data_IF_235152603047
#
_entry.id   IF_235152603047
#
_cell.length_a   1.000
_cell.length_b   1.000
_cell.length_c   1.000
_cell.angle_alpha   90.00
_cell.angle_beta   90.00
_cell.angle_gamma   90.00
#
_symmetry.space_group_name_H-M   'P 1'
#
loop_
_entity.id
_entity.type
_entity.pdbx_description
1 polymer ?
#
# COMPACT_ATOMS: atom_id res chain seq x y z
N UNK A 1 23.78 53.01 15.44
CA UNK A 1 22.27 53.30 15.06
C UNK A 1 22.58 53.50 13.52
N UNK A 2 21.80 52.15 12.58
CA UNK A 2 22.15 53.07 11.37
C UNK A 2 21.24 51.70 10.28
N UNK A 3 20.45 52.24 9.91
CA UNK A 3 18.79 52.24 9.33
C UNK A 3 18.77 50.97 8.50
N UNK A 4 16.87 50.88 9.06
CA UNK A 4 16.79 49.59 7.93
C UNK A 4 16.63 49.99 6.76
N UNK A 5 17.34 48.79 5.55
CA UNK A 5 16.35 49.01 4.17
C UNK A 5 16.47 47.30 3.58
N UNK A 6 15.30 46.75 2.97
CA UNK A 6 14.41 46.05 2.75
C UNK A 6 15.59 45.38 1.97
N UNK A 7 15.13 43.95 1.92
CA UNK A 7 14.21 43.25 0.61
C UNK A 7 14.09 41.14 1.31
N UNK A 8 12.87 41.15 0.88
CA UNK A 8 12.02 39.59 0.74
C UNK A 8 12.89 38.82 0.36
N UNK A 9 13.24 37.75 0.62
CA UNK A 9 13.38 36.40 -0.10
C UNK A 9 12.50 35.82 0.53
N UNK A 10 10.93 35.54 0.32
CA UNK A 10 10.84 33.84 0.34
C UNK A 10 11.70 32.93 -0.21
N UNK A 11 11.97 32.10 0.75
CA UNK A 11 12.81 30.99 0.11
C UNK A 11 11.20 29.79 0.30
N UNK A 12 11.02 29.47 -0.91
CA UNK A 12 10.07 28.49 -0.98
C UNK A 12 10.75 27.35 -0.70
N UNK A 13 10.52 26.91 0.66
CA UNK A 13 10.79 25.21 0.94
C UNK A 13 9.47 24.46 0.18
N UNK A 14 9.86 23.83 -1.05
CA UNK A 14 9.19 23.13 -1.45
C UNK A 14 9.23 21.48 -0.84
N UNK A 15 8.43 21.47 0.08
CA UNK A 15 8.06 20.50 0.62
C UNK A 15 7.47 19.63 -0.37
N UNK A 16 8.00 18.35 -0.72
CA UNK A 16 7.02 17.76 -1.84
C UNK A 16 6.55 16.91 -1.08
N UNK A 17 5.32 17.35 -0.67
CA UNK A 17 4.30 16.51 -0.18
C UNK A 17 3.72 15.40 -1.29
N UNK A 18 4.39 14.34 -1.63
CA UNK A 18 3.65 13.36 -2.15
C UNK A 18 2.68 12.97 -1.29
N UNK A 19 1.80 13.64 -1.42
CA UNK A 19 0.22 13.07 -1.10
C UNK A 19 -0.24 12.25 -2.09
N UNK A 20 0.18 10.82 -2.08
CA UNK A 20 -0.50 10.11 -3.19
C UNK A 20 -2.12 10.17 -2.77
N UNK A 21 -2.79 11.20 -3.04
CA UNK A 21 -4.27 11.38 -3.40
C UNK A 21 -4.56 10.03 -4.50
N UNK A 22 -5.29 9.21 -2.90
CA UNK A 22 -5.56 7.61 -3.08
C UNK A 22 -7.38 7.60 -3.92
N UNK A 23 -7.66 9.08 -4.44
CA UNK A 23 -9.30 9.34 -4.68
C UNK A 23 -9.32 9.19 -6.55
N UNK A 24 -8.15 9.00 -7.03
CA UNK A 24 -8.60 9.38 -8.44
C UNK A 24 -8.32 7.40 -9.01
N UNK A 25 -7.61 6.29 -8.35
CA UNK A 25 -7.40 5.16 -8.97
C UNK A 25 -8.82 4.66 -8.79
N UNK A 26 -10.07 4.39 -8.27
CA UNK A 26 -11.52 3.68 -8.09
C UNK A 26 -11.69 3.47 -9.76
N UNK A 27 -11.57 4.58 -10.30
CA UNK A 27 -11.62 3.51 -11.76
C UNK A 27 -10.72 2.86 -12.28
N UNK A 28 -9.64 2.63 -12.05
CA UNK A 28 -8.93 1.82 -12.91
C UNK A 28 -8.94 0.34 -12.48
N UNK A 29 -9.96 0.19 -11.27
CA UNK A 29 -9.81 -0.95 -10.64
C UNK A 29 -10.54 -2.27 -11.36
N UNK A 30 -11.65 -1.90 -12.51
CA UNK A 30 -11.97 -2.55 -13.43
C UNK A 30 -11.38 -2.87 -15.14
N UNK A 31 -10.60 -1.47 -14.97
CA UNK A 31 -10.12 -1.58 -16.16
C UNK A 31 -8.53 -2.64 -16.66
N UNK A 32 -8.03 -2.83 -15.77
CA UNK A 32 -7.29 -3.84 -15.59
C UNK A 32 -7.80 -5.50 -16.33
N UNK A 33 -8.50 -5.97 -15.30
CA UNK A 33 -9.58 -7.01 -15.10
C UNK A 33 -10.16 -6.99 -16.56
N UNK A 34 -10.61 -6.13 -16.64
CA UNK A 34 -11.68 -6.46 -18.27
C UNK A 34 -11.44 -6.58 -19.63
N UNK A 35 -9.72 -6.18 -19.24
CA UNK A 35 -9.31 -6.60 -20.72
C UNK A 35 -8.94 -8.32 -20.81
N UNK A 36 -8.79 -8.96 -19.96
CA UNK A 36 -8.39 -10.40 -19.46
C UNK A 36 -9.59 -11.79 -19.39
N UNK A 37 -10.70 -10.79 -18.09
CA UNK A 37 -11.89 -11.33 -17.96
C UNK A 37 -12.39 -11.50 -18.18
N UNK A 38 -13.42 -12.26 -19.32
CA UNK A 38 -14.60 -12.32 -20.22
C UNK A 38 -15.84 -12.58 -19.33
N UNK A 39 -15.60 -13.43 -18.38
CA UNK A 39 -16.49 -13.73 -17.59
C UNK A 39 -16.77 -12.86 -16.50
N UNK A 40 -18.03 -12.40 -16.47
CA UNK A 40 -18.21 -11.25 -15.65
C UNK A 40 -19.59 -11.99 -13.86
N UNK A 41 -19.81 -12.90 -14.62
CA UNK A 41 -20.30 -13.57 -13.60
C UNK A 41 -19.90 -14.02 -12.23
N UNK A 42 -18.67 -14.25 -12.49
CA UNK A 42 -17.84 -14.16 -11.12
C UNK A 42 -16.87 -12.90 -10.78
N UNK A 43 -16.69 -12.96 -9.11
CA UNK A 43 -15.72 -11.88 -8.78
C UNK A 43 -14.21 -11.57 -9.68
N UNK A 44 -14.16 -10.84 -9.54
CA UNK A 44 -12.65 -10.67 -10.28
C UNK A 44 -11.57 -10.87 -8.79
N UNK A 45 -9.91 -11.33 -9.62
CA UNK A 45 -9.29 -11.82 -8.42
C UNK A 45 -9.31 -10.59 -7.57
N UNK A 46 -9.18 -9.26 -8.03
CA UNK A 46 -8.96 -8.02 -7.91
C UNK A 46 -10.12 -7.89 -6.08
N UNK A 47 -11.03 -7.72 -6.96
CA UNK A 47 -12.78 -8.08 -6.10
C UNK A 47 -12.14 -8.79 -4.62
N UNK A 48 -11.99 -10.38 -5.03
CA UNK A 48 -11.50 -11.48 -4.10
C UNK A 48 -10.85 -10.77 -3.17
N UNK A 49 -9.65 -10.45 -3.36
CA UNK A 49 -8.71 -10.23 -2.34
C UNK A 49 -9.23 -9.15 -1.71
N UNK A 50 -9.79 -8.28 -1.92
CA UNK A 50 -9.97 -6.82 -1.33
C UNK A 50 -11.42 -7.37 -0.57
N UNK A 51 -12.09 -7.84 -0.51
CA UNK A 51 -13.00 -8.74 0.60
C UNK A 51 -11.97 -9.67 1.96
N UNK A 52 -10.74 -9.83 1.39
CA UNK A 52 -9.78 -10.43 2.81
C UNK A 52 -9.50 -9.67 3.60
N UNK A 53 -9.45 -9.89 5.11
CA UNK A 53 -9.37 -8.58 5.87
C UNK A 53 -7.51 -8.25 5.54
N UNK A 54 -6.89 -7.39 6.45
CA UNK A 54 -5.80 -7.36 6.85
C UNK A 54 -5.01 -7.88 8.11
N UNK A 55 -4.24 -9.11 8.16
CA UNK A 55 -3.37 -9.96 9.13
C UNK A 55 -3.13 -9.15 9.89
N UNK A 56 -3.32 -9.18 11.36
CA UNK A 56 -2.59 -8.48 12.46
C UNK A 56 -1.50 -9.52 12.93
N UNK A 57 -0.49 -8.88 12.63
CA UNK A 57 0.95 -9.51 13.71
C UNK A 57 1.40 -8.40 14.79
N UNK A 58 2.30 -9.17 15.39
CA UNK A 58 2.42 -8.53 16.49
C UNK A 58 4.10 -7.87 16.07
N UNK A 59 5.03 -8.69 15.18
CA UNK A 59 6.68 -8.29 14.37
C UNK A 59 6.49 -6.86 13.97
N UNK A 60 7.41 -6.65 13.52
CA UNK A 60 7.79 -5.34 12.49
C UNK A 60 7.64 -5.55 11.22
N UNK A 61 8.07 -7.10 11.15
CA UNK A 61 8.92 -7.50 9.90
C UNK A 61 7.75 -8.98 9.37
N UNK A 62 7.32 -9.30 8.81
CA UNK A 62 6.37 -10.21 8.41
C UNK A 62 7.06 -11.26 7.06
N UNK A 63 7.15 -12.47 7.40
CA UNK A 63 7.55 -13.45 5.96
C UNK A 63 6.33 -13.68 5.84
N UNK A 64 6.10 -13.71 4.34
CA UNK A 64 4.79 -13.87 3.50
C UNK A 64 4.90 -14.77 2.41
N UNK A 65 4.80 -16.05 3.10
CA UNK A 65 5.38 -17.54 2.48
C UNK A 65 4.44 -17.67 1.00
N UNK A 66 2.81 -17.03 1.18
CA UNK A 66 1.60 -17.64 0.09
C UNK A 66 0.98 -18.62 0.64
N UNK A 67 1.84 -19.98 1.26
CA UNK A 67 1.22 -20.94 1.39
C UNK A 67 1.38 -21.30 2.97
N UNK A 68 0.69 -22.35 3.74
CA UNK A 68 1.11 -23.25 4.55
C UNK A 68 2.22 -24.32 4.16
N UNK A 69 2.30 -24.43 3.32
CA UNK A 69 3.35 -25.18 2.17
C UNK A 69 4.63 -24.33 1.87
N UNK A 70 5.39 -23.86 1.76
CA UNK A 70 6.34 -23.25 1.35
C UNK A 70 6.94 -23.36 0.27
N UNK A 71 6.44 -24.49 -0.37
CA UNK A 71 6.58 -25.75 -1.70
C UNK A 71 5.33 -24.69 -3.23
N UNK A 72 4.26 -24.80 -2.14
CA UNK A 72 3.15 -24.38 -3.20
C UNK A 72 2.63 -22.53 -2.86
N UNK A 73 3.41 -22.00 -2.35
CA UNK A 73 3.33 -20.48 -2.10
C UNK A 73 4.35 -19.90 -3.00
N UNK A 74 4.62 -18.53 -2.89
CA UNK A 74 5.41 -17.87 -3.33
C UNK A 74 6.56 -17.69 -2.91
N UNK A 75 7.80 -17.27 -3.85
CA UNK A 75 9.42 -16.83 -3.02
C UNK A 75 9.14 -15.69 -1.51
N UNK A 76 9.58 -16.06 -0.65
CA UNK A 76 9.52 -15.89 0.64
C UNK A 76 9.11 -14.62 0.13
N UNK A 77 8.57 -12.92 1.04
CA UNK A 77 8.39 -11.82 0.87
C UNK A 77 8.46 -11.26 2.54
N UNK A 78 9.65 -10.75 2.76
CA UNK A 78 9.89 -10.05 4.01
C UNK A 78 9.59 -8.67 4.21
N UNK A 79 8.23 -8.25 4.60
CA UNK A 79 7.32 -7.34 4.70
C UNK A 79 7.51 -6.30 5.69
N UNK A 80 8.25 -4.56 5.46
CA UNK A 80 7.98 -3.67 6.93
C UNK A 80 6.60 -3.46 7.07
N UNK A 81 6.43 -2.95 8.69
CA UNK A 81 4.75 -2.93 9.03
C UNK A 81 4.99 -2.22 9.88
N UNK A 82 6.11 -0.77 9.62
CA UNK A 82 6.37 0.62 10.37
C UNK A 82 5.55 1.45 9.96
N UNK A 83 4.94 1.39 9.18
CA UNK A 83 3.93 2.47 8.29
C UNK A 83 2.24 2.12 9.22
N UNK A 84 1.31 3.17 8.96
CA UNK A 84 -0.13 2.38 9.90
C UNK A 84 -0.96 1.88 8.87
N UNK A 85 -0.27 2.27 7.52
CA UNK A 85 -1.09 1.66 6.62
C UNK A 85 -0.57 0.12 6.30
N UNK A 86 -1.87 -0.67 6.38
CA UNK A 86 -1.66 -1.93 5.83
C UNK A 86 -0.56 -2.29 4.46
N UNK A 87 0.60 -3.13 4.97
CA UNK A 87 1.18 -3.38 3.63
C UNK A 87 1.08 -5.13 2.84
N UNK A 88 1.01 -4.37 1.88
CA UNK A 88 0.49 -5.37 0.27
C UNK A 88 1.82 -6.48 0.47
N UNK A 89 1.65 -7.59 0.39
CA UNK A 89 2.14 -8.68 -0.40
C UNK A 89 2.03 -8.65 -1.68
N UNK A 90 3.19 -8.41 -2.53
CA UNK A 90 3.10 -8.30 -4.06
C UNK A 90 2.96 -9.16 -4.81
N UNK A 91 2.93 -10.97 -4.03
CA UNK A 91 2.66 -11.79 -4.99
C UNK A 91 0.92 -12.30 -4.55
N UNK A 92 0.74 -12.71 -3.39
CA UNK A 92 -0.61 -12.98 -3.44
C UNK A 92 -1.46 -12.03 -2.69
N UNK A 93 -1.05 -10.67 -2.69
CA UNK A 93 -1.81 -9.50 -2.45
C UNK A 93 -2.73 -9.33 -0.54
N UNK A 94 -2.03 -10.57 -0.12
CA UNK A 94 -2.40 -10.00 1.68
C UNK A 94 -1.61 -9.28 1.67
N UNK A 95 -2.53 -8.47 2.99
CA UNK A 95 -2.54 -7.31 3.81
C UNK A 95 -2.12 -7.64 5.01
N UNK A 96 -0.77 -6.90 5.64
CA UNK A 96 -0.31 -7.08 6.73
C UNK A 96 -0.36 -5.63 7.74
N UNK A 97 -0.83 -5.51 8.93
CA UNK A 97 -0.74 -4.66 9.75
C UNK A 97 0.38 -4.91 11.23
N UNK A 98 0.73 -3.71 11.75
CA UNK A 98 1.34 -4.31 13.40
C UNK A 98 0.48 -3.96 14.38
N UNK A 99 0.02 -5.12 15.28
CA UNK A 99 -1.19 -5.28 16.43
C UNK A 99 -0.05 -3.76 17.37
N UNK A 100 -0.06 -2.38 17.08
CA UNK A 100 0.22 -1.93 17.99
C UNK A 100 -0.33 -2.19 19.75
N UNK A 101 -0.26 -3.00 20.34
CA UNK A 101 -0.73 -2.82 21.80
C UNK A 101 0.25 -1.52 22.42
N UNK A 102 -0.73 -0.94 22.97
CA UNK A 102 -0.70 0.08 23.82
C UNK A 102 -0.73 -0.34 25.54
#
# INVERSE_FOLDING_TARGET
MASSLFKSLLQSSKFSLTTRSFSLVSSQLGNHTAKWMQDTSKKSPMELINEVPPIKVEGRIVACEGDNNPALGHPIEYICLDLAEPAVCKYCGLRFVQDHHH
#
